data_IF_091040188918
#
_entry.id   IF_091040188918
#
_cell.length_a   1.000
_cell.length_b   1.000
_cell.length_c   1.000
_cell.angle_alpha   90.00
_cell.angle_beta   90.00
_cell.angle_gamma   90.00
#
_symmetry.space_group_name_H-M   'P 1'
#
loop_
_entity.id
_entity.type
_entity.pdbx_description
1 polymer ?
#
# COMPACT_ATOMS: atom_id res chain seq x y z
N UNK A 1 -6.06 35.89 -11.37
CA UNK A 1 -6.08 34.64 -11.03
C UNK A 1 -7.65 34.19 -10.49
N UNK A 2 -7.74 33.19 -10.72
CA UNK A 2 -8.78 32.63 -10.33
C UNK A 2 -8.38 31.97 -9.03
N UNK A 3 -9.51 32.27 -8.02
CA UNK A 3 -9.06 31.08 -6.94
C UNK A 3 -8.91 29.61 -6.93
N UNK A 4 -8.50 28.86 -6.44
CA UNK A 4 -8.56 27.27 -6.78
C UNK A 4 -9.65 26.77 -5.51
N UNK A 5 -10.47 26.37 -5.65
CA UNK A 5 -11.39 25.67 -5.06
C UNK A 5 -11.46 24.20 -5.37
N UNK A 6 -10.07 24.02 -5.14
CA UNK A 6 -10.37 22.16 -5.70
C UNK A 6 -10.30 21.82 -3.91
N UNK A 7 -11.57 21.46 -4.16
CA UNK A 7 -11.99 20.25 -2.70
C UNK A 7 -11.15 18.90 -2.59
N UNK A 8 -10.34 18.27 -1.61
CA UNK A 8 -9.97 17.37 -1.53
C UNK A 8 -10.74 16.27 -1.54
N UNK A 9 -11.36 15.14 -2.98
CA UNK A 9 -12.20 14.13 -2.55
C UNK A 9 -11.31 12.77 -2.03
N UNK A 10 -12.14 12.49 -1.32
CA UNK A 10 -11.94 10.89 -0.53
C UNK A 10 -11.51 9.89 -1.15
N UNK A 11 -12.14 9.48 -2.44
CA UNK A 11 -12.34 8.63 -3.32
C UNK A 11 -11.94 9.02 -4.87
N UNK A 12 -10.84 8.26 -5.65
CA UNK A 12 -10.67 9.02 -7.40
C UNK A 12 -11.60 8.12 -7.95
N UNK A 13 -12.21 8.39 -8.90
CA UNK A 13 -12.71 8.16 -10.10
C UNK A 13 -11.76 8.27 -11.37
N UNK A 14 -11.95 7.36 -12.49
CA UNK A 14 -10.68 7.17 -12.99
C UNK A 14 -10.63 7.42 -14.81
N UNK A 15 -11.31 8.72 -14.46
CA UNK A 15 -11.37 9.28 -15.72
C UNK A 15 -10.50 11.19 -15.39
N UNK A 16 -10.32 11.24 -14.02
CA UNK A 16 -9.66 12.43 -13.28
C UNK A 16 -8.24 12.30 -13.05
N UNK A 17 -7.17 12.92 -14.12
CA UNK A 17 -5.87 13.27 -14.00
C UNK A 17 -5.22 14.38 -12.81
N UNK A 18 -6.35 14.21 -11.84
CA UNK A 18 -5.70 15.00 -10.43
C UNK A 18 -5.03 14.47 -9.72
N UNK A 19 -3.61 15.00 -8.73
CA UNK A 19 -3.12 14.52 -7.97
C UNK A 19 -3.18 14.41 -6.74
N UNK A 20 -4.59 15.50 -5.97
CA UNK A 20 -4.94 15.76 -4.87
C UNK A 20 -5.32 14.33 -4.57
N UNK A 21 -5.37 12.88 -3.55
CA UNK A 21 -5.29 11.88 -3.64
C UNK A 21 -5.21 11.64 -2.32
N UNK A 22 -5.07 11.63 -0.88
CA UNK A 22 -4.70 11.06 0.13
C UNK A 22 -4.45 9.59 0.13
N UNK A 23 -5.45 8.64 -0.73
CA UNK A 23 -5.36 7.43 -1.20
C UNK A 23 -5.32 7.61 -2.46
N UNK A 24 -3.95 7.84 -3.35
CA UNK A 24 -3.76 7.70 -4.76
C UNK A 24 -4.10 6.39 -4.96
N UNK A 25 -4.93 5.66 -5.85
CA UNK A 25 -5.35 4.70 -6.72
C UNK A 25 -3.64 4.26 -7.67
N UNK A 26 -2.75 4.48 -7.05
CA UNK A 26 -1.58 4.12 -8.06
C UNK A 26 -0.69 3.05 -7.61
N UNK A 27 -0.86 2.86 -9.17
CA UNK A 27 -0.37 1.06 -8.73
C UNK A 27 1.21 0.68 -8.06
N UNK A 28 1.87 1.90 -7.97
CA UNK A 28 3.19 1.84 -7.41
C UNK A 28 2.96 2.01 -5.86
N UNK A 29 1.92 2.26 -5.54
CA UNK A 29 1.72 2.56 -4.09
C UNK A 29 1.07 0.46 -3.81
N UNK A 30 0.62 0.35 -4.43
CA UNK A 30 -0.25 -1.22 -4.53
C UNK A 30 1.36 -2.07 -4.27
N UNK A 31 2.27 -2.00 -5.59
CA UNK A 31 2.96 -2.82 -5.91
C UNK A 31 3.84 -2.82 -4.62
N UNK A 32 4.23 -1.77 -3.92
CA UNK A 32 4.87 -1.35 -2.44
C UNK A 32 4.18 -1.88 -1.37
N UNK A 33 3.19 -1.91 -1.02
CA UNK A 33 2.31 -2.56 0.27
C UNK A 33 2.57 -4.10 -0.56
N UNK A 34 1.93 -4.71 -1.46
CA UNK A 34 2.12 -5.94 -1.63
C UNK A 34 3.46 -6.81 -1.80
N UNK A 35 4.59 -5.97 -2.06
CA UNK A 35 6.10 -6.59 -1.82
C UNK A 35 6.41 -6.56 0.10
N UNK A 36 5.92 -5.45 0.36
CA UNK A 36 6.06 -5.64 1.59
C UNK A 36 5.18 -6.38 2.81
N UNK A 37 3.51 -7.07 2.10
CA UNK A 37 3.52 -7.63 2.81
C UNK A 37 3.59 -9.59 2.22
N UNK A 38 4.08 -9.67 1.06
CA UNK A 38 4.82 -10.89 0.73
C UNK A 38 5.90 -11.12 2.01
N UNK A 39 7.08 -9.95 2.30
CA UNK A 39 8.11 -10.31 2.89
C UNK A 39 7.90 -11.12 4.54
N UNK A 40 6.63 -10.05 4.84
CA UNK A 40 6.15 -10.30 6.13
C UNK A 40 5.57 -11.81 6.00
N UNK A 41 4.65 -12.38 5.55
CA UNK A 41 4.46 -13.90 5.65
C UNK A 41 5.55 -14.24 5.58
N UNK A 42 6.55 -14.10 4.35
CA UNK A 42 8.07 -15.63 4.70
C UNK A 42 8.41 -15.24 6.24
N UNK A 43 8.29 -13.88 6.84
CA UNK A 43 9.38 -13.87 8.20
C UNK A 43 8.81 -14.90 9.28
N UNK A 44 6.93 -14.41 8.81
CA UNK A 44 6.40 -15.25 9.99
C UNK A 44 6.60 -16.70 9.71
N UNK A 45 6.36 -17.17 8.31
CA UNK A 45 6.84 -18.65 7.99
C UNK A 45 8.57 -18.81 8.92
N UNK A 46 9.39 -18.28 8.83
CA UNK A 46 10.73 -18.41 8.95
C UNK A 46 10.69 -18.76 10.88
N UNK A 47 9.78 -18.10 11.15
CA UNK A 47 9.79 -17.43 12.95
C UNK A 47 9.01 -19.12 13.13
N UNK A 48 8.07 -19.37 12.27
CA UNK A 48 7.44 -20.92 12.96
C UNK A 48 8.71 -21.99 12.68
N UNK A 49 9.48 -22.21 11.74
CA UNK A 49 10.08 -23.02 11.39
C UNK A 49 11.21 -22.98 12.06
N UNK A 50 11.63 -22.10 12.72
CA UNK A 50 12.61 -21.65 13.48
C UNK A 50 12.35 -22.35 14.99
N UNK A 51 11.11 -21.91 15.20
CA UNK A 51 10.37 -22.58 16.58
C UNK A 51 10.64 -24.08 16.40
N UNK A 52 9.99 -24.69 15.58
CA UNK A 52 10.19 -26.29 15.04
C UNK A 52 11.41 -27.13 15.32
N UNK A 53 12.83 -26.18 14.56
CA UNK A 53 13.74 -26.93 14.20
C UNK A 53 14.55 -26.53 15.70
N UNK A 54 14.67 -24.99 16.27
CA UNK A 54 15.17 -25.16 17.61
C UNK A 54 14.33 -25.73 19.02
N UNK A 55 12.93 -26.32 19.22
CA UNK A 55 12.71 -26.92 20.05
C UNK A 55 12.29 -28.45 20.04
N UNK A 56 13.17 -28.83 18.94
CA UNK A 56 13.17 -30.45 18.58
C UNK A 56 14.78 -30.95 19.33
#
# INVERSE_FOLDING_TARGET
MKEGTEETKFIKEEEEKTKQFILQKNTKTKLGVTIIMVFLIILVIGIIISKIFFNN
#
